data_IF_936931103562
#
_entry.id   IF_936931103562
#
_cell.length_a   1.000
_cell.length_b   1.000
_cell.length_c   1.000
_cell.angle_alpha   90.00
_cell.angle_beta   90.00
_cell.angle_gamma   90.00
#
_symmetry.space_group_name_H-M   'P 1'
#
loop_
_entity.id
_entity.type
_entity.pdbx_description
1 polymer ?
#
# COMPACT_ATOMS: atom_id res chain seq x y z
N UNK A 1 3.21 -20.42 -48.65
CA UNK A 1 2.59 -19.26 -49.72
C UNK A 1 3.06 -18.22 -48.39
N UNK A 2 3.49 -17.01 -48.61
CA UNK A 2 4.20 -16.28 -48.01
C UNK A 2 4.08 -14.47 -48.28
N UNK A 3 3.50 -14.15 -47.11
CA UNK A 3 3.23 -13.16 -46.95
C UNK A 3 4.03 -11.92 -46.90
N UNK A 4 4.16 -10.53 -47.19
CA UNK A 4 5.39 -10.01 -47.26
C UNK A 4 5.12 -8.76 -45.91
N UNK A 5 6.51 -8.76 -45.43
CA UNK A 5 6.75 -7.44 -44.88
C UNK A 5 6.83 -6.21 -45.47
N UNK A 6 6.55 -5.14 -45.43
CA UNK A 6 7.19 -3.36 -45.17
C UNK A 6 6.39 -2.53 -45.14
N UNK A 7 6.06 -1.47 -44.24
CA UNK A 7 5.87 -0.16 -44.59
C UNK A 7 5.99 0.83 -43.14
N UNK A 8 7.57 1.24 -43.05
CA UNK A 8 7.92 1.51 -42.17
C UNK A 8 8.25 3.09 -42.55
N UNK A 9 6.98 3.81 -42.27
CA UNK A 9 6.87 5.53 -42.71
C UNK A 9 8.05 6.72 -41.24
N UNK A 10 9.19 7.00 -41.79
CA UNK A 10 9.76 7.93 -40.77
C UNK A 10 8.83 9.01 -40.31
N UNK A 11 8.83 9.74 -39.50
CA UNK A 11 8.50 11.00 -38.53
C UNK A 11 8.74 11.47 -37.80
N UNK A 12 10.31 12.31 -37.73
CA UNK A 12 10.27 12.84 -36.62
C UNK A 12 10.05 13.62 -36.04
N UNK A 13 9.69 13.72 -34.42
CA UNK A 13 9.03 14.58 -33.67
C UNK A 13 10.80 15.17 -32.88
N UNK A 14 10.83 16.58 -32.34
CA UNK A 14 12.03 16.41 -31.82
C UNK A 14 11.65 17.19 -30.58
N UNK A 15 12.72 17.59 -29.95
CA UNK A 15 12.18 17.40 -28.05
C UNK A 15 11.54 18.90 -27.98
N UNK A 16 10.40 18.95 -26.94
CA UNK A 16 9.76 20.23 -26.52
C UNK A 16 10.45 20.25 -24.36
N UNK A 17 11.34 21.13 -24.97
CA UNK A 17 11.85 21.64 -23.33
C UNK A 17 10.23 22.52 -22.77
N UNK A 18 10.32 22.09 -21.74
CA UNK A 18 9.11 23.28 -20.73
C UNK A 18 10.17 24.58 -20.29
N UNK A 19 9.44 25.60 -20.32
CA UNK A 19 10.08 27.03 -20.04
C UNK A 19 10.11 26.84 -18.79
N UNK A 20 11.19 28.19 -18.20
CA UNK A 20 11.16 28.63 -17.04
C UNK A 20 10.22 29.40 -16.72
N UNK A 21 9.70 29.66 -14.94
CA UNK A 21 8.57 30.26 -14.42
C UNK A 21 9.40 31.46 -14.03
N UNK A 22 7.96 32.56 -14.55
CA UNK A 22 8.15 34.17 -14.32
C UNK A 22 9.17 34.28 -12.84
N UNK A 23 9.72 35.44 -12.91
CA UNK A 23 10.34 36.36 -11.79
C UNK A 23 9.21 37.36 -11.07
N UNK A 24 8.65 36.97 -10.25
CA UNK A 24 8.19 38.23 -9.34
C UNK A 24 8.80 38.84 -8.43
N UNK A 25 8.42 39.77 -9.01
CA UNK A 25 8.82 41.49 -8.27
C UNK A 25 8.15 41.84 -6.87
N UNK A 26 8.44 41.63 -5.56
CA UNK A 26 7.63 42.11 -4.43
C UNK A 26 8.28 43.23 -4.07
N UNK A 27 7.34 44.15 -3.70
CA UNK A 27 7.74 45.51 -3.32
C UNK A 27 6.37 46.23 -2.98
N UNK A 28 5.85 45.97 -1.40
CA UNK A 28 5.26 47.38 -0.51
C UNK A 28 5.03 46.43 0.68
N UNK A 29 5.39 46.77 1.84
CA UNK A 29 5.55 48.06 3.41
C UNK A 29 4.17 47.99 3.98
N UNK A 30 4.14 47.39 5.16
CA UNK A 30 3.54 47.86 6.25
C UNK A 30 2.38 47.82 6.28
N UNK A 31 1.73 47.92 7.43
CA UNK A 31 0.72 48.07 8.12
C UNK A 31 0.41 46.78 9.10
N UNK A 32 -0.01 47.32 10.47
CA UNK A 32 0.11 46.76 11.65
C UNK A 32 -1.02 45.83 12.00
N UNK A 33 -1.61 45.26 12.71
CA UNK A 33 -1.83 45.02 13.90
C UNK A 33 -3.14 43.46 13.33
N UNK A 34 -3.39 42.81 13.49
CA UNK A 34 -4.33 41.75 14.32
C UNK A 34 -3.87 40.34 13.95
N UNK A 35 -3.88 39.41 14.98
CA UNK A 35 -3.47 37.94 14.84
C UNK A 35 -4.63 37.44 14.68
N UNK A 36 -5.11 36.50 13.39
CA UNK A 36 -6.27 35.78 13.32
C UNK A 36 -6.29 34.52 13.47
N UNK A 37 -6.84 33.86 14.35
CA UNK A 37 -7.03 32.41 15.12
C UNK A 37 -6.86 31.08 13.96
N UNK A 38 -6.32 30.20 13.96
CA UNK A 38 -5.26 29.75 13.62
C UNK A 38 -6.88 28.99 12.69
N UNK A 39 -7.17 28.83 11.92
CA UNK A 39 -8.47 28.16 11.05
C UNK A 39 -7.81 27.24 11.08
N UNK A 40 -8.75 26.01 12.07
CA UNK A 40 -8.89 24.20 11.72
C UNK A 40 -9.24 24.29 10.47
N UNK A 41 -8.40 23.84 9.83
CA UNK A 41 -9.08 23.35 7.99
C UNK A 41 -7.60 22.38 7.45
N UNK A 42 -6.61 21.40 8.19
CA UNK A 42 -6.52 20.08 6.87
C UNK A 42 -7.04 19.04 7.59
N UNK A 43 -8.17 18.50 6.80
CA UNK A 43 -8.30 17.10 7.21
C UNK A 43 -7.12 15.94 7.14
N UNK A 44 -6.76 15.38 8.34
CA UNK A 44 -6.05 14.19 8.51
C UNK A 44 -6.28 13.09 7.02
N UNK A 45 -5.11 13.50 6.51
CA UNK A 45 -4.77 12.27 5.67
C UNK A 45 -3.68 11.52 6.19
N UNK A 46 -3.94 11.47 7.58
CA UNK A 46 -2.53 10.42 8.14
C UNK A 46 -3.15 9.07 7.40
N UNK A 47 -2.86 8.70 6.43
CA UNK A 47 -2.62 7.17 6.49
C UNK A 47 -1.99 6.87 7.66
N UNK A 48 -2.31 6.24 8.50
CA UNK A 48 -1.58 5.29 9.51
C UNK A 48 -0.33 4.65 8.63
N UNK A 49 1.11 5.55 8.34
CA UNK A 49 2.21 5.25 8.12
C UNK A 49 3.04 4.05 8.26
N UNK A 50 2.53 3.75 9.82
CA UNK A 50 2.94 2.61 10.29
C UNK A 50 2.58 1.51 10.72
N UNK A 51 1.18 1.20 9.43
CA UNK A 51 0.94 0.11 9.26
C UNK A 51 1.07 -0.69 8.15
N UNK A 52 1.54 -1.80 8.11
CA UNK A 52 2.71 -2.42 6.89
C UNK A 52 2.20 -3.90 7.27
N UNK A 53 2.15 -4.74 5.93
CA UNK A 53 2.21 -6.04 5.77
C UNK A 53 3.46 -6.32 5.74
N UNK A 54 3.88 -7.63 6.49
CA UNK A 54 5.21 -8.33 6.04
C UNK A 54 4.75 -9.95 6.01
N UNK A 55 5.42 -10.73 5.61
CA UNK A 55 5.73 -12.05 5.06
C UNK A 55 6.60 -12.81 5.60
N UNK A 56 6.83 -14.08 6.26
CA UNK A 56 8.30 -14.80 6.00
C UNK A 56 7.51 -16.22 5.43
N UNK A 57 8.62 -16.36 4.46
CA UNK A 57 8.27 -17.88 3.99
C UNK A 57 8.75 -18.76 4.30
N UNK A 58 8.61 -20.32 4.06
CA UNK A 58 9.56 -21.12 4.04
C UNK A 58 9.20 -22.38 2.92
N UNK A 59 10.44 -22.78 2.17
CA UNK A 59 10.13 -23.77 1.34
C UNK A 59 10.30 -25.19 2.08
N UNK A 60 8.72 -25.82 1.89
CA UNK A 60 8.54 -27.05 2.23
C UNK A 60 8.86 -28.26 1.44
N UNK A 61 8.50 -28.36 -0.03
CA UNK A 61 8.83 -29.37 -1.13
C UNK A 61 8.72 -28.91 -2.11
N UNK A 62 9.35 -29.54 -3.54
CA UNK A 62 9.72 -28.92 -4.86
C UNK A 62 9.36 -27.06 -4.97
N UNK A 63 7.91 -27.28 -5.49
CA UNK A 63 7.72 -25.53 -5.67
C UNK A 63 7.15 -25.21 -5.05
N UNK A 64 6.27 -26.10 -3.63
CA UNK A 64 5.25 -25.52 -2.74
C UNK A 64 6.13 -25.17 -1.49
N UNK A 65 5.64 -23.31 -1.19
CA UNK A 65 5.91 -22.58 -0.21
C UNK A 65 5.19 -22.17 0.64
N UNK A 66 5.52 -22.81 2.20
CA UNK A 66 4.76 -21.86 3.35
C UNK A 66 4.81 -20.60 3.80
N UNK A 67 3.65 -19.77 3.22
CA UNK A 67 3.95 -17.98 3.96
C UNK A 67 3.15 -17.70 5.31
N UNK A 68 3.61 -17.11 5.83
CA UNK A 68 2.80 -16.40 6.80
C UNK A 68 2.96 -14.95 6.21
N UNK A 69 1.85 -14.25 6.45
CA UNK A 69 1.24 -13.09 6.28
C UNK A 69 0.93 -12.68 7.76
N UNK A 70 1.04 -11.25 7.57
CA UNK A 70 1.21 -10.78 9.41
C UNK A 70 1.43 -9.05 8.87
N UNK A 71 0.70 -8.47 10.05
CA UNK A 71 0.69 -7.24 10.36
C UNK A 71 2.24 -6.19 11.17
N UNK A 72 2.36 -5.65 10.29
CA UNK A 72 3.47 -4.79 11.43
C UNK A 72 3.38 -3.42 11.84
N UNK A 73 2.61 -3.15 13.02
CA UNK A 73 2.95 -1.76 13.33
C UNK A 73 3.53 -1.36 14.66
N UNK A 74 3.18 -0.17 15.39
CA UNK A 74 3.91 0.16 16.78
C UNK A 74 2.82 -0.71 17.91
N UNK A 75 2.96 -1.28 18.83
CA UNK A 75 2.56 -1.79 19.94
C UNK A 75 0.60 -1.31 20.27
N UNK A 76 0.81 0.13 20.25
CA UNK A 76 -0.18 0.99 20.47
C UNK A 76 -1.53 1.26 19.15
N UNK A 77 -0.71 1.21 18.17
CA UNK A 77 -1.85 0.99 16.58
C UNK A 77 -2.08 -0.76 16.79
N UNK A 78 -1.60 -1.37 16.82
CA UNK A 78 -1.78 -2.79 16.78
C UNK A 78 -3.14 -3.21 17.95
N UNK A 79 -3.10 -2.31 19.12
CA UNK A 79 -3.95 -2.89 20.15
C UNK A 79 -5.16 -2.33 19.94
N UNK A 80 -5.39 -1.17 18.92
CA UNK A 80 -6.46 -1.19 18.43
C UNK A 80 -7.16 -1.40 17.02
N UNK A 81 -6.67 -2.56 16.63
CA UNK A 81 -7.13 -3.36 15.45
C UNK A 81 -7.68 -3.91 16.46
N UNK A 82 -8.76 -4.60 15.51
CA UNK A 82 -10.02 -5.65 15.73
C UNK A 82 -9.55 -7.07 15.38
N UNK A 83 -10.01 -7.27 14.11
CA UNK A 83 -9.90 -8.26 13.05
C UNK A 83 -8.76 -7.51 11.91
N UNK A 84 -8.24 -8.56 11.16
CA UNK A 84 -7.49 -8.53 9.69
C UNK A 84 -7.85 -9.55 9.05
N UNK A 85 -8.54 -9.27 7.72
CA UNK A 85 -9.29 -9.57 6.84
C UNK A 85 -7.67 -10.16 5.45
N UNK A 86 -7.84 -10.99 4.87
CA UNK A 86 -7.08 -11.34 3.50
C UNK A 86 -7.89 -11.68 2.59
N UNK A 87 -7.60 -11.36 1.61
CA UNK A 87 -7.93 -11.54 0.39
C UNK A 87 -7.08 -12.26 -0.15
N UNK A 88 -7.15 -13.28 -0.41
CA UNK A 88 -6.28 -14.15 -1.34
C UNK A 88 -6.86 -14.42 -2.38
N UNK A 89 -6.17 -14.96 -3.67
CA UNK A 89 -6.54 -15.24 -5.26
C UNK A 89 -7.92 -16.21 -5.18
N UNK A 90 -8.76 -16.43 -5.86
CA UNK A 90 -9.78 -17.24 -6.01
C UNK A 90 -9.20 -18.75 -6.30
N UNK A 91 -7.64 -19.01 -6.93
CA UNK A 91 -7.30 -20.55 -6.56
C UNK A 91 -7.15 -20.66 -5.27
N UNK A 92 -7.20 -20.17 -4.37
CA UNK A 92 -7.18 -20.66 -2.75
C UNK A 92 -8.22 -21.24 -2.31
N UNK A 93 -8.39 -22.03 -1.09
CA UNK A 93 -10.00 -22.13 -1.14
C UNK A 93 -9.95 -21.73 0.09
N UNK A 94 -11.28 -21.28 0.11
CA UNK A 94 -11.39 -20.09 1.27
C UNK A 94 -10.84 -19.10 0.70
N UNK A 95 -10.81 -17.62 0.08
CA UNK A 95 -9.68 -17.02 -0.61
C UNK A 95 -9.68 -15.72 0.47
N UNK A 96 -10.95 -15.56 1.33
CA UNK A 96 -11.26 -14.43 2.29
C UNK A 96 -11.40 -15.13 3.65
N UNK A 97 -10.30 -14.67 4.28
CA UNK A 97 -9.81 -15.13 5.90
C UNK A 97 -9.82 -13.92 6.85
N UNK A 98 -10.00 -14.08 7.96
CA UNK A 98 -10.30 -13.42 8.76
C UNK A 98 -10.04 -13.67 10.15
N UNK A 99 -8.54 -12.91 10.65
CA UNK A 99 -7.97 -13.12 11.99
C UNK A 99 -8.17 -12.33 12.68
N UNK A 100 -8.78 -12.46 14.37
CA UNK A 100 -9.29 -11.49 14.83
C UNK A 100 -8.24 -12.32 16.13
N UNK A 101 -7.65 -13.09 16.11
CA UNK A 101 -6.74 -13.14 17.35
C UNK A 101 -5.00 -12.44 16.95
N UNK A 102 -4.65 -11.29 17.69
CA UNK A 102 -3.27 -10.53 17.33
C UNK A 102 -2.28 -11.86 17.20
N UNK A 103 -2.03 -12.92 18.49
CA UNK A 103 -0.98 -13.95 18.43
C UNK A 103 0.23 -13.37 19.09
N UNK A 104 1.11 -13.50 19.18
CA UNK A 104 2.57 -12.67 20.29
C UNK A 104 3.79 -12.51 19.41
N UNK A 105 3.70 -11.26 20.02
CA UNK A 105 5.31 -10.40 19.25
C UNK A 105 4.98 -9.20 18.48
N UNK A 106 5.99 -9.17 17.59
CA UNK A 106 5.74 -8.68 16.54
C UNK A 106 5.07 -8.73 15.15
N UNK A 107 4.98 -10.21 14.40
CA UNK A 107 4.30 -10.60 13.59
C UNK A 107 2.50 -10.58 14.21
N UNK A 108 2.11 -9.72 14.24
CA UNK A 108 0.54 -9.73 14.56
C UNK A 108 -0.52 -10.36 13.48
N UNK A 109 -1.45 -10.78 14.13
CA UNK A 109 -2.64 -11.32 13.00
C UNK A 109 -1.82 -12.43 11.95
N UNK A 110 -1.01 -13.70 12.32
CA UNK A 110 -0.58 -14.36 11.25
C UNK A 110 -1.73 -15.18 10.57
N UNK A 111 -1.26 -15.04 9.49
CA UNK A 111 -2.30 -15.54 8.28
C UNK A 111 -0.63 -16.72 7.78
N UNK A 112 -1.48 -18.38 7.95
CA UNK A 112 -0.73 -19.31 7.27
C UNK A 112 -1.56 -19.78 6.06
N UNK A 113 -0.22 -19.67 5.19
CA UNK A 113 -1.09 -20.37 3.57
C UNK A 113 -0.25 -20.75 2.99
N UNK A 114 -0.49 -21.69 1.75
CA UNK A 114 0.62 -22.81 0.97
C UNK A 114 0.22 -22.41 0.44
N UNK A 115 1.19 -22.08 -1.13
CA UNK A 115 1.28 -21.97 -2.29
C UNK A 115 2.16 -22.43 -2.91
N UNK A 116 2.35 -22.29 -4.33
CA UNK A 116 3.21 -22.67 -5.36
C UNK A 116 4.18 -21.79 -6.03
N UNK A 117 3.96 -20.08 -5.51
CA UNK A 117 4.51 -19.07 -5.80
C UNK A 117 4.12 -18.17 -5.40
N UNK A 118 4.87 -16.95 -6.07
CA UNK A 118 4.50 -15.45 -5.15
C UNK A 118 3.28 -14.87 -5.80
N UNK A 119 1.97 -14.47 -4.90
CA UNK A 119 0.77 -13.69 -5.03
C UNK A 119 0.92 -12.80 -4.43
N UNK A 120 -0.48 -11.90 -4.83
CA UNK A 120 -0.30 -10.73 -4.03
C UNK A 120 -1.81 -11.12 -2.97
N UNK A 121 -1.73 -10.50 -1.81
CA UNK A 121 -2.41 -10.56 -0.80
C UNK A 121 -3.67 -9.20 -0.81
N UNK A 122 -4.17 -9.05 -0.48
CA UNK A 122 -5.41 -7.68 -0.39
C UNK A 122 -5.36 -7.95 1.29
N UNK A 123 -5.63 -6.94 1.90
CA UNK A 123 -5.40 -6.73 3.19
C UNK A 123 -6.70 -5.92 4.19
N UNK A 124 -7.53 -5.92 4.65
CA UNK A 124 -8.48 -4.85 5.46
C UNK A 124 -8.33 -4.92 6.93
N UNK A 125 -8.06 -4.57 7.06
CA UNK A 125 -7.78 -4.40 9.28
C UNK A 125 -8.55 -3.27 9.68
N UNK A 126 -9.85 -3.97 9.89
CA UNK A 126 -10.46 -3.54 11.08
C UNK A 126 -10.38 -2.84 12.38
N UNK A 127 -10.52 -1.67 12.69
CA UNK A 127 -10.28 -1.11 13.79
C UNK A 127 -11.13 -1.02 14.53
N UNK A 128 -11.22 -0.50 15.94
CA UNK A 128 -12.04 -1.44 17.16
C UNK A 128 -13.21 0.39 17.07
N UNK A 129 -13.05 1.00 16.25
CA UNK A 129 -13.38 2.15 16.27
C UNK A 129 -14.15 2.12 14.80
N UNK A 130 -14.19 1.13 14.57
CA UNK A 130 -15.03 1.04 12.57
C UNK A 130 -14.30 1.20 12.01
N UNK A 131 -12.98 2.14 11.94
CA UNK A 131 -12.11 2.00 10.61
C UNK A 131 -11.72 1.26 9.76
N UNK A 132 -11.72 1.09 8.66
CA UNK A 132 -10.71 0.21 7.88
C UNK A 132 -9.77 0.84 6.54
N UNK A 133 -8.98 -0.04 7.15
CA UNK A 133 -7.44 0.36 6.15
C UNK A 133 -7.14 -0.68 5.28
N UNK A 134 -7.06 -0.32 4.00
CA UNK A 134 -6.84 -1.54 2.87
C UNK A 134 -5.13 -1.34 2.83
N UNK A 135 -4.50 -2.76 2.37
CA UNK A 135 -3.19 -2.55 2.65
C UNK A 135 -3.17 -3.61 1.21
N UNK A 136 -2.20 -3.25 0.23
CA UNK A 136 -1.97 -4.56 -0.38
C UNK A 136 -0.36 -5.32 -0.45
N UNK A 137 0.24 -6.34 -0.27
CA UNK A 137 0.99 -7.05 -0.14
C UNK A 137 1.54 -8.15 -0.96
N UNK A 138 2.96 -8.18 -1.74
CA UNK A 138 3.08 -9.03 -2.63
C UNK A 138 4.00 -10.09 -1.63
N UNK A 139 3.65 -11.54 -1.68
CA UNK A 139 4.53 -12.95 -1.37
C UNK A 139 5.49 -13.18 -1.97
N UNK A 140 6.91 -13.10 -1.92
CA UNK A 140 8.11 -13.02 -2.81
C UNK A 140 9.11 -14.22 -1.98
N UNK A 141 9.80 -14.79 -2.61
CA UNK A 141 10.39 -15.99 -1.89
C UNK A 141 11.37 -15.88 -0.59
#
# INVERSE_FOLDING_TARGET
MILPLAALGLLLLGPLTPGAPPTFNARSQGGTARAPIPRLSFVLLQQDEELRAGHVSTHLKQKLWRWTVYIQAPKDVLQRVKCVEYVLDRTFPDPIREVCDRGTGAQAFPLKVTAWGPSTVRIRVRFLDGRVQELEHELTF
#
